data_IF_289792587884
#
_entry.id   IF_289792587884
#
_cell.length_a   1.000
_cell.length_b   1.000
_cell.length_c   1.000
_cell.angle_alpha   90.00
_cell.angle_beta   90.00
_cell.angle_gamma   90.00
#
_symmetry.space_group_name_H-M   'P 1'
#
loop_
_entity.id
_entity.type
_entity.pdbx_description
1 polymer ?
#
# COMPACT_ATOMS: atom_id res chain seq x y z
N UNK A 1 79.76 42.84 0.53
CA UNK A 1 78.36 41.78 0.32
C UNK A 1 77.65 42.55 1.17
N UNK A 2 76.07 42.60 0.20
CA UNK A 2 74.77 43.57 0.19
C UNK A 2 74.26 42.67 0.89
N UNK A 3 73.78 43.41 2.41
CA UNK A 3 72.84 42.85 3.18
C UNK A 3 71.27 42.94 2.68
N UNK A 4 70.37 42.16 2.33
CA UNK A 4 69.10 42.69 1.65
C UNK A 4 68.24 41.99 2.93
N UNK A 5 67.78 43.36 3.82
CA UNK A 5 66.97 43.10 4.99
C UNK A 5 65.20 43.10 4.39
N UNK A 6 65.02 41.60 5.07
CA UNK A 6 63.85 41.28 4.79
C UNK A 6 62.82 42.23 5.63
N UNK A 7 62.65 42.80 4.97
CA UNK A 7 61.10 43.25 5.58
C UNK A 7 59.87 42.75 5.97
N UNK A 8 59.69 42.15 7.02
CA UNK A 8 58.37 41.00 7.45
C UNK A 8 57.22 42.48 7.52
N UNK A 9 56.11 42.86 6.50
CA UNK A 9 55.35 43.48 6.75
C UNK A 9 54.22 43.15 7.96
N UNK A 10 54.00 43.86 8.79
CA UNK A 10 53.04 43.42 9.75
C UNK A 10 52.10 43.35 9.19
N UNK A 11 51.05 41.66 9.21
CA UNK A 11 49.65 41.68 8.84
C UNK A 11 49.07 42.58 9.63
N UNK A 12 48.32 43.49 8.65
CA UNK A 12 47.00 44.56 9.50
C UNK A 12 46.11 43.99 10.63
N UNK A 13 45.48 44.56 11.28
CA UNK A 13 44.53 44.06 12.01
C UNK A 13 43.54 44.06 11.40
N UNK A 14 42.94 45.16 10.03
CA UNK A 14 42.20 44.87 8.74
C UNK A 14 42.52 43.70 7.85
N UNK A 15 43.60 42.94 7.54
CA UNK A 15 43.55 41.95 6.73
C UNK A 15 42.94 40.72 7.97
N UNK A 16 42.98 40.33 9.00
CA UNK A 16 42.44 39.43 9.98
C UNK A 16 40.98 40.21 10.42
N UNK A 17 40.54 40.95 10.49
CA UNK A 17 39.09 41.58 10.26
C UNK A 17 38.60 40.49 9.04
N UNK A 18 39.23 41.18 8.14
CA UNK A 18 38.51 40.58 6.43
C UNK A 18 38.52 38.85 6.00
N UNK A 19 39.59 38.40 6.80
CA UNK A 19 39.30 37.15 6.71
C UNK A 19 38.79 36.03 7.92
N UNK A 20 38.43 36.65 9.15
CA UNK A 20 37.47 36.50 9.84
C UNK A 20 35.68 36.83 9.34
N UNK A 21 35.53 38.02 8.54
CA UNK A 21 33.92 38.31 8.28
C UNK A 21 34.41 37.37 6.78
N UNK A 22 35.09 37.02 5.85
CA UNK A 22 35.42 35.84 5.22
C UNK A 22 35.32 34.38 5.35
N UNK A 23 35.81 34.15 6.52
CA UNK A 23 35.46 32.73 7.27
C UNK A 23 34.00 32.63 7.60
N UNK A 24 33.53 33.52 8.22
CA UNK A 24 32.27 33.82 8.76
C UNK A 24 31.14 33.88 7.81
N UNK A 25 31.16 34.32 6.08
CA UNK A 25 30.33 34.72 5.26
C UNK A 25 30.39 33.27 4.89
N UNK A 26 31.68 32.30 4.97
CA UNK A 26 32.10 31.26 4.16
C UNK A 26 31.56 29.80 5.00
N UNK A 27 31.04 30.09 6.19
CA UNK A 27 30.28 29.49 7.54
C UNK A 27 29.11 29.48 6.87
N UNK A 28 28.36 31.07 6.99
CA UNK A 28 26.94 30.73 6.46
C UNK A 28 26.73 30.20 5.27
N UNK A 29 27.70 30.58 4.54
CA UNK A 29 27.40 30.26 2.68
C UNK A 29 27.48 28.62 3.02
N UNK A 30 27.75 27.61 3.76
CA UNK A 30 27.82 26.54 3.33
C UNK A 30 26.08 26.02 3.43
N UNK A 31 25.75 26.56 2.62
CA UNK A 31 24.15 26.35 1.98
C UNK A 31 24.04 24.77 1.65
N UNK A 32 24.01 23.50 2.79
CA UNK A 32 23.37 22.85 2.32
C UNK A 32 22.33 22.79 0.84
N UNK A 33 22.48 22.36 -0.04
CA UNK A 33 21.72 22.65 -1.01
C UNK A 33 20.09 22.46 -0.78
N UNK A 34 19.27 23.41 -1.25
CA UNK A 34 18.20 22.67 -0.61
C UNK A 34 17.65 21.51 -1.00
N UNK A 35 16.70 20.96 -0.20
CA UNK A 35 16.92 19.22 -0.45
C UNK A 35 15.06 19.73 -1.44
N UNK A 36 15.29 19.89 -3.29
CA UNK A 36 14.11 20.40 -3.35
C UNK A 36 13.18 19.82 -4.02
N UNK A 37 11.80 20.32 -3.82
CA UNK A 37 10.52 19.35 -3.27
C UNK A 37 10.47 18.92 -5.09
N UNK A 38 10.11 17.82 -5.27
CA UNK A 38 9.95 17.08 -6.31
C UNK A 38 8.43 16.71 -6.59
N UNK A 39 7.46 16.86 -8.06
CA UNK A 39 6.06 16.52 -7.75
C UNK A 39 6.38 15.18 -9.01
N UNK A 40 5.38 14.02 -8.17
CA UNK A 40 4.91 12.62 -8.83
C UNK A 40 3.37 13.04 -9.56
N UNK A 41 3.30 12.89 -10.55
CA UNK A 41 1.92 13.08 -11.00
C UNK A 41 1.35 11.61 -10.89
N UNK A 42 0.21 11.57 -10.13
CA UNK A 42 -0.48 10.37 -9.92
C UNK A 42 -0.89 10.43 -11.23
N UNK A 43 -1.83 11.29 -11.17
CA UNK A 43 -2.80 11.14 -12.37
C UNK A 43 -3.47 13.25 -12.59
N UNK A 44 -4.62 13.36 -13.34
CA UNK A 44 -4.16 15.15 -13.36
C UNK A 44 -4.94 15.59 -12.35
N UNK A 45 -5.47 15.12 -11.08
CA UNK A 45 -6.17 15.36 -10.01
C UNK A 45 -5.27 15.32 -8.92
N UNK A 46 -4.28 14.22 -8.53
CA UNK A 46 -3.54 14.24 -7.68
C UNK A 46 -2.18 14.11 -8.25
N UNK A 47 -1.68 14.85 -7.41
CA UNK A 47 -0.39 14.90 -7.11
C UNK A 47 1.05 14.48 -5.98
N UNK A 48 1.79 13.82 -5.76
CA UNK A 48 2.68 13.67 -4.61
C UNK A 48 3.72 14.21 -4.80
N UNK A 49 3.99 14.94 -3.32
CA UNK A 49 5.72 15.90 -3.42
C UNK A 49 6.53 15.04 -2.50
N UNK A 50 7.87 14.92 -3.27
CA UNK A 50 8.45 14.37 -2.66
C UNK A 50 9.89 15.10 -2.15
N UNK A 51 10.34 14.52 -1.74
CA UNK A 51 12.16 15.18 -1.21
C UNK A 51 12.85 14.17 -1.19
N UNK A 52 13.78 13.64 -2.06
CA UNK A 52 14.48 12.35 -2.67
C UNK A 52 13.39 11.52 -2.93
N UNK A 53 13.32 10.32 -1.78
CA UNK A 53 12.54 9.44 -1.87
C UNK A 53 11.53 9.22 -0.66
N UNK A 54 11.49 10.37 -0.25
CA UNK A 54 10.64 10.67 1.15
C UNK A 54 9.40 11.35 1.06
N UNK A 55 7.89 10.83 0.76
CA UNK A 55 6.67 11.57 0.59
C UNK A 55 6.49 12.73 1.80
N UNK A 56 6.54 13.54 1.21
CA UNK A 56 6.37 15.01 2.10
C UNK A 56 4.65 15.48 1.94
N UNK A 57 4.04 15.42 1.33
CA UNK A 57 2.34 15.61 0.58
C UNK A 57 1.93 15.44 -0.63
N UNK A 58 0.54 15.44 -0.03
CA UNK A 58 -0.34 14.95 -1.40
C UNK A 58 -1.23 16.71 -1.95
N UNK A 59 -1.48 16.88 -3.39
CA UNK A 59 -2.40 17.51 -3.98
C UNK A 59 -3.31 16.64 -4.24
N UNK A 60 -4.34 16.50 -3.69
CA UNK A 60 -5.58 16.49 -4.49
C UNK A 60 -6.58 17.47 -4.90
N UNK A 61 -7.83 17.23 -5.61
CA UNK A 61 -8.55 17.63 -6.74
C UNK A 61 -9.72 17.98 -5.50
N UNK A 62 -10.41 18.87 -5.21
CA UNK A 62 -11.90 18.94 -4.47
C UNK A 62 -12.77 19.17 -5.71
N UNK A 63 -13.46 18.17 -5.83
CA UNK A 63 -15.03 18.23 -7.14
C UNK A 63 -16.17 18.43 -6.43
N UNK A 64 -15.92 18.85 -5.37
CA UNK A 64 -17.36 19.33 -4.92
C UNK A 64 -18.35 20.60 -5.26
N UNK A 65 -19.08 21.06 -4.96
CA UNK A 65 -19.93 22.33 -5.89
C UNK A 65 -19.44 23.15 -4.71
N UNK A 66 -19.63 24.33 -5.52
CA UNK A 66 -19.61 25.75 -4.97
C UNK A 66 -17.98 25.61 -4.33
N UNK A 67 -16.83 25.30 -4.68
CA UNK A 67 -15.51 25.06 -4.47
C UNK A 67 -14.80 26.35 -4.87
N UNK A 68 -14.39 27.06 -4.35
CA UNK A 68 -13.35 28.16 -5.30
C UNK A 68 -12.05 27.74 -5.32
N UNK A 69 -11.56 27.21 -4.37
CA UNK A 69 -9.71 26.38 -3.97
C UNK A 69 -9.68 25.36 -4.00
N UNK A 70 -10.14 24.98 -5.33
CA UNK A 70 -10.76 22.92 -5.33
C UNK A 70 -8.94 22.24 -5.22
N UNK A 71 -7.66 23.03 -5.25
CA UNK A 71 -6.61 22.15 -5.16
C UNK A 71 -6.15 21.83 -3.39
N UNK A 72 -6.10 20.99 -2.98
CA UNK A 72 -6.06 20.74 -1.24
C UNK A 72 -4.87 20.27 -1.27
N UNK A 73 -3.84 20.75 -0.42
CA UNK A 73 -2.58 20.12 0.01
C UNK A 73 -2.87 19.68 1.59
N UNK A 74 -2.02 18.05 1.38
CA UNK A 74 -2.80 17.24 2.69
C UNK A 74 -1.39 16.60 2.86
N UNK A 75 -1.30 16.70 4.51
CA UNK A 75 -0.35 15.92 5.06
C UNK A 75 -0.46 14.82 5.91
N UNK A 76 -0.62 14.07 6.47
CA UNK A 76 -1.06 12.88 7.13
C UNK A 76 -2.53 12.61 7.03
N UNK A 77 -3.07 12.52 5.42
CA UNK A 77 -4.57 12.93 5.48
C UNK A 77 -5.01 14.10 5.64
N UNK A 78 -4.76 14.89 6.65
CA UNK A 78 -4.87 16.18 7.13
C UNK A 78 -4.95 17.52 5.75
N UNK A 79 -5.65 18.31 5.58
CA UNK A 79 -5.52 19.62 5.16
C UNK A 79 -4.74 20.30 5.60
N UNK A 80 -3.81 21.03 5.08
CA UNK A 80 -2.92 21.93 5.46
C UNK A 80 -3.32 23.11 4.82
N UNK A 81 -3.63 23.45 3.68
CA UNK A 81 -4.43 24.47 3.01
C UNK A 81 -4.97 24.01 1.44
N UNK A 82 -5.42 25.21 1.07
CA UNK A 82 -6.01 24.77 -0.74
C UNK A 82 -5.67 26.08 -1.38
N UNK A 83 -5.94 25.97 -2.65
CA UNK A 83 -5.23 27.22 -3.90
C UNK A 83 -6.60 26.73 -4.92
N UNK A 84 -6.73 27.73 -5.67
CA UNK A 84 -6.95 27.72 -7.17
C UNK A 84 -6.15 26.91 -8.14
N UNK A 85 -5.09 26.67 -8.40
CA UNK A 85 -4.32 25.28 -8.88
C UNK A 85 -3.31 24.87 -8.01
N UNK A 86 -3.35 23.67 -8.93
CA UNK A 86 -2.12 22.67 -8.40
C UNK A 86 -0.50 23.04 -7.99
N UNK A 87 -0.62 23.63 -9.41
CA UNK A 87 1.03 24.72 -9.26
C UNK A 87 1.05 26.02 -8.04
N UNK A 88 0.17 26.69 -7.57
CA UNK A 88 0.53 27.24 -6.62
C UNK A 88 0.27 26.67 -5.41
N UNK A 89 -0.26 24.75 -5.17
CA UNK A 89 0.31 24.36 -4.02
C UNK A 89 1.25 24.23 -4.01
N UNK A 90 1.94 23.45 -5.29
CA UNK A 90 3.31 23.34 -4.92
C UNK A 90 4.28 24.34 -4.45
N UNK A 91 4.56 25.61 -5.28
CA UNK A 91 5.08 26.72 -4.83
C UNK A 91 4.99 26.78 -3.56
N UNK A 92 3.80 26.80 -2.90
CA UNK A 92 3.41 27.38 -1.38
C UNK A 92 3.92 26.22 -0.40
N UNK A 93 3.46 24.85 -0.70
CA UNK A 93 4.51 23.86 0.08
C UNK A 93 5.95 23.82 -0.37
N UNK A 94 6.43 24.01 -0.83
CA UNK A 94 7.86 24.22 -1.36
C UNK A 94 8.23 25.54 -0.28
N UNK A 95 7.80 26.59 -0.51
CA UNK A 95 7.68 27.69 0.74
C UNK A 95 7.62 27.29 2.14
N UNK A 96 6.51 26.71 2.26
CA UNK A 96 5.88 26.15 3.90
C UNK A 96 7.61 25.10 4.25
N UNK A 97 7.94 24.02 3.53
CA UNK A 97 8.87 23.06 4.06
C UNK A 97 10.43 24.23 4.17
N UNK A 98 10.87 25.09 3.47
CA UNK A 98 11.56 25.90 3.49
C UNK A 98 12.13 26.31 4.94
N UNK A 99 10.56 26.56 5.53
CA UNK A 99 10.68 27.09 6.81
C UNK A 99 10.09 26.53 8.02
N UNK A 100 10.19 24.71 7.32
CA UNK A 100 10.02 23.79 8.44
C UNK A 100 8.40 24.42 9.11
N UNK A 101 7.56 24.92 8.13
CA UNK A 101 6.42 25.48 8.75
C UNK A 101 5.17 24.09 8.27
N UNK A 102 5.74 22.81 6.92
CA UNK A 102 5.06 22.25 7.09
C UNK A 102 5.05 20.89 8.27
N UNK A 103 3.62 20.49 8.44
CA UNK A 103 3.31 19.39 9.46
C UNK A 103 4.57 18.38 9.07
N UNK A 104 4.93 17.47 9.99
CA UNK A 104 5.68 16.41 9.92
C UNK A 104 5.21 15.47 9.13
N UNK A 105 5.58 14.66 8.04
CA UNK A 105 5.10 13.36 8.04
C UNK A 105 5.41 12.33 8.86
N UNK A 106 4.32 11.44 9.24
CA UNK A 106 3.88 10.52 10.06
C UNK A 106 4.19 9.28 9.20
N UNK A 107 5.13 7.82 9.64
CA UNK A 107 5.46 7.58 8.72
C UNK A 107 4.16 6.72 8.46
N UNK A 108 3.66 6.07 7.70
CA UNK A 108 3.02 5.66 6.98
C UNK A 108 2.44 4.06 7.96
N UNK A 109 1.10 4.59 8.56
CA UNK A 109 1.01 3.37 9.73
C UNK A 109 0.50 2.32 8.28
N UNK A 110 0.69 1.26 7.65
CA UNK A 110 -0.07 0.69 7.25
C UNK A 110 -1.40 1.02 7.64
N UNK A 111 -2.26 0.69 6.97
CA UNK A 111 -3.66 1.55 7.45
C UNK A 111 -4.10 0.52 8.09
N UNK A 112 -4.74 0.66 9.05
CA UNK A 112 -5.85 -1.01 9.52
C UNK A 112 -6.57 -1.08 8.56
N UNK A 113 -6.07 -2.48 8.13
CA UNK A 113 -6.66 -2.98 6.85
C UNK A 113 -7.94 -2.50 6.88
N UNK A 114 -8.27 -1.51 6.51
CA UNK A 114 -10.33 -2.01 6.28
C UNK A 114 -10.90 -2.87 5.54
N UNK A 115 -12.27 -3.56 6.11
CA UNK A 115 -12.92 -4.57 5.67
C UNK A 115 -12.38 -4.63 3.97
N UNK A 116 -12.74 -3.76 3.30
CA UNK A 116 -13.14 -2.87 1.88
C UNK A 116 -11.36 -3.23 1.54
N UNK A 117 -10.30 -2.75 2.13
CA UNK A 117 -9.32 -3.11 1.50
C UNK A 117 -8.42 -4.62 1.27
N UNK A 118 -8.94 -5.20 2.44
CA UNK A 118 -8.61 -7.22 2.28
C UNK A 118 -9.36 -7.41 1.49
N UNK A 119 -11.10 -6.84 1.09
CA UNK A 119 -11.75 -7.97 0.15
C UNK A 119 -11.04 -7.41 -1.11
N UNK A 120 -10.65 -6.43 -1.33
CA UNK A 120 -10.18 -6.20 -2.79
C UNK A 120 -8.30 -6.98 -2.81
N UNK A 121 -7.78 -7.03 -2.02
CA UNK A 121 -6.50 -8.26 -2.05
C UNK A 121 -6.74 -9.27 -2.10
N UNK A 122 -8.08 -9.58 -1.41
CA UNK A 122 -8.34 -11.62 -1.86
C UNK A 122 -8.82 -11.56 -3.19
N UNK A 123 -9.39 -10.26 -3.75
CA UNK A 123 -10.10 -10.50 -5.16
C UNK A 123 -9.00 -10.52 -6.24
N UNK A 124 -8.08 -9.28 -6.04
CA UNK A 124 -6.89 -9.49 -7.11
C UNK A 124 -6.19 -10.97 -6.95
N UNK A 125 -6.02 -11.62 -5.73
CA UNK A 125 -5.53 -12.38 -5.94
C UNK A 125 -5.93 -14.03 -6.68
N UNK A 126 -7.18 -13.87 -5.96
CA UNK A 126 -8.49 -14.76 -7.30
C UNK A 126 -8.48 -14.68 -8.40
N UNK A 127 -8.86 -13.41 -9.42
CA UNK A 127 -8.63 -12.85 -10.38
C UNK A 127 -7.19 -13.97 -11.21
N UNK A 128 -5.96 -13.64 -10.35
CA UNK A 128 -4.59 -14.20 -11.01
C UNK A 128 -4.69 -16.08 -11.08
N UNK A 129 -5.45 -16.39 -10.23
CA UNK A 129 -5.41 -17.75 -10.06
C UNK A 129 -7.01 -18.42 -11.10
N UNK A 130 -8.01 -17.23 -11.74
CA UNK A 130 -9.14 -17.46 -11.94
C UNK A 130 -10.14 -17.94 -11.27
N UNK A 131 -10.23 -17.46 -9.96
CA UNK A 131 -11.31 -17.15 -9.15
C UNK A 131 -11.88 -16.44 -8.76
N UNK A 132 -13.64 -16.84 -8.63
CA UNK A 132 -14.65 -15.67 -8.46
C UNK A 132 -14.54 -15.24 -6.35
N UNK A 133 -14.79 -14.37 -6.34
CA UNK A 133 -14.89 -14.19 -5.24
C UNK A 133 -16.36 -13.48 -4.84
N UNK A 134 -17.11 -13.96 -4.24
CA UNK A 134 -18.80 -13.91 -3.84
C UNK A 134 -18.69 -13.65 -2.64
N UNK A 135 -20.00 -13.21 -1.96
CA UNK A 135 -20.37 -12.19 -0.67
C UNK A 135 -20.26 -13.17 0.34
N UNK A 136 -20.32 -14.75 -0.03
CA UNK A 136 -19.79 -16.09 0.86
C UNK A 136 -18.82 -16.83 0.59
N UNK A 137 -18.10 -16.45 -0.37
CA UNK A 137 -16.95 -16.98 -0.25
C UNK A 137 -16.03 -17.24 -1.74
N UNK A 138 -14.64 -17.92 -1.94
CA UNK A 138 -14.43 -17.52 -2.94
C UNK A 138 -14.67 -18.98 -4.25
N UNK A 139 -15.10 -19.27 -5.20
CA UNK A 139 -15.42 -20.17 -6.24
C UNK A 139 -14.30 -20.34 -7.48
N UNK A 140 -14.63 -21.58 -7.77
CA UNK A 140 -14.58 -22.34 -8.87
C UNK A 140 -15.52 -22.06 -10.08
N UNK A 141 -15.72 -21.57 -11.15
CA UNK A 141 -17.34 -21.34 -11.81
C UNK A 141 -18.16 -21.83 -10.67
N UNK A 142 -18.79 -22.63 -10.77
CA UNK A 142 -20.16 -22.99 -9.96
C UNK A 142 -19.51 -23.48 -8.68
N UNK A 143 -18.24 -24.07 -8.43
CA UNK A 143 -17.99 -24.62 -7.36
C UNK A 143 -17.29 -23.92 -5.98
N UNK A 144 -17.65 -23.76 -5.14
CA UNK A 144 -17.04 -23.25 -3.47
C UNK A 144 -16.04 -23.78 -3.69
N UNK A 145 -15.08 -23.18 -3.20
CA UNK A 145 -13.68 -24.06 -2.86
C UNK A 145 -13.29 -23.79 -1.42
N UNK A 146 -14.03 -22.47 -0.63
CA UNK A 146 -13.85 -21.96 0.85
C UNK A 146 -13.91 -20.66 1.03
N UNK A 147 -13.55 -20.02 1.83
CA UNK A 147 -13.44 -18.94 2.50
C UNK A 147 -11.91 -18.08 3.06
N UNK A 148 -11.51 -16.74 2.53
CA UNK A 148 -10.50 -16.42 2.86
C UNK A 148 -10.81 -14.83 3.22
N UNK A 149 -10.03 -14.69 4.48
CA UNK A 149 -10.00 -13.32 5.38
C UNK A 149 -8.90 -12.59 6.28
N UNK A 150 -9.23 -11.63 7.27
CA UNK A 150 -8.16 -11.01 7.79
C UNK A 150 -8.82 -10.30 9.13
N UNK A 151 -8.28 -10.67 10.20
CA UNK A 151 -8.98 -10.49 11.54
C UNK A 151 -7.82 -10.12 12.18
N UNK A 152 -7.52 -9.21 12.64
CA UNK A 152 -6.41 -8.32 13.59
C UNK A 152 -5.07 -8.17 12.98
N UNK A 153 -5.26 -8.23 11.66
CA UNK A 153 -4.17 -8.56 10.97
C UNK A 153 -3.52 -9.80 10.70
N UNK A 154 -4.08 -10.96 11.40
CA UNK A 154 -3.63 -12.00 11.19
C UNK A 154 -4.86 -12.97 9.69
N UNK A 155 -3.99 -13.31 8.75
CA UNK A 155 -4.72 -14.20 7.69
C UNK A 155 -4.92 -15.32 7.92
N UNK A 156 -5.77 -15.63 7.44
CA UNK A 156 -6.96 -17.32 7.39
C UNK A 156 -7.64 -17.78 6.34
N UNK A 157 -7.83 -19.08 6.08
CA UNK A 157 -8.53 -19.98 5.24
C UNK A 157 -9.62 -20.78 5.69
N UNK A 158 -10.17 -20.81 4.85
CA UNK A 158 -11.23 -22.10 5.64
C UNK A 158 -12.07 -23.01 4.35
N UNK A 159 -11.53 -24.04 3.92
CA UNK A 159 -11.93 -25.62 3.11
C UNK A 159 -13.02 -25.73 2.99
N UNK A 160 -13.75 -25.64 2.10
CA UNK A 160 -14.96 -26.75 2.15
C UNK A 160 -14.35 -28.00 2.04
N UNK A 161 -15.63 -28.78 3.04
CA UNK A 161 -15.28 -30.30 3.32
C UNK A 161 -14.10 -30.59 4.71
N UNK A 162 -13.46 -29.59 5.29
CA UNK A 162 -12.74 -29.70 6.18
C UNK A 162 -13.69 -29.07 7.61
N UNK A 163 -13.11 -29.27 8.64
CA UNK A 163 -13.68 -28.68 9.72
C UNK A 163 -13.88 -26.97 9.42
N UNK A 164 -15.02 -26.02 10.04
CA UNK A 164 -14.86 -24.54 9.41
C UNK A 164 -14.16 -24.37 10.40
N UNK A 165 -12.66 -24.49 10.98
CA UNK A 165 -11.78 -23.84 11.62
C UNK A 165 -10.91 -23.06 10.69
N UNK A 166 -10.31 -21.54 10.86
CA UNK A 166 -9.82 -21.08 10.29
C UNK A 166 -8.18 -21.17 10.46
N UNK A 167 -7.78 -21.79 9.26
CA UNK A 167 -6.30 -22.23 9.36
C UNK A 167 -5.39 -20.68 9.17
N UNK A 168 -4.60 -20.50 10.05
CA UNK A 168 -3.68 -19.45 10.20
C UNK A 168 -2.97 -19.67 8.57
N UNK A 169 -2.59 -18.38 7.96
CA UNK A 169 -1.61 -18.41 6.72
C UNK A 169 -0.85 -16.91 6.91
N UNK A 170 0.88 -16.39 6.28
CA UNK A 170 1.05 -15.25 6.80
C UNK A 170 0.38 -14.14 5.45
N UNK A 171 -0.55 -14.62 4.51
CA UNK A 171 -1.08 -13.20 3.70
C UNK A 171 -1.87 -14.05 2.45
N UNK A 172 -2.44 -13.00 1.98
CA UNK A 172 -3.49 -13.25 1.07
C UNK A 172 -3.19 -13.83 0.12
N UNK A 173 -2.32 -13.83 -0.50
CA UNK A 173 -1.43 -14.80 -1.60
C UNK A 173 -1.77 -16.09 -0.87
N UNK A 174 -1.21 -16.58 -0.03
CA UNK A 174 -1.19 -18.24 0.94
C UNK A 174 -2.82 -18.25 1.18
N UNK A 175 -3.51 -17.28 1.57
CA UNK A 175 -4.94 -17.47 1.63
C UNK A 175 -5.65 -18.64 0.44
N UNK A 176 -5.39 -17.72 -0.65
CA UNK A 176 -5.94 -17.73 -2.04
C UNK A 176 -5.14 -19.06 -2.69
N UNK A 177 -3.92 -19.23 -2.91
CA UNK A 177 -3.18 -20.14 -3.35
C UNK A 177 -3.61 -21.59 -2.76
N UNK A 178 -3.63 -21.73 -1.05
CA UNK A 178 -4.42 -22.64 -0.64
C UNK A 178 -5.43 -23.34 -1.03
N UNK A 179 -6.45 -22.00 -1.22
CA UNK A 179 -8.07 -22.23 -1.79
C UNK A 179 -7.91 -22.85 -3.20
N UNK A 180 -6.91 -22.22 -4.35
CA UNK A 180 -6.80 -23.13 -5.22
C UNK A 180 -6.24 -23.93 -5.47
N UNK A 181 -5.84 -24.54 -4.57
CA UNK A 181 -5.04 -26.36 -4.66
C UNK A 181 -6.62 -26.85 -4.53
N UNK A 182 -7.49 -27.00 -4.12
CA UNK A 182 -8.21 -27.55 -3.63
C UNK A 182 -8.87 -28.07 -5.00
N UNK A 183 -9.01 -29.53 -5.56
CA UNK A 183 -9.68 -30.22 -6.86
C UNK A 183 -11.00 -29.88 -6.69
N UNK A 184 -12.00 -28.98 -7.70
CA UNK A 184 -13.59 -28.64 -7.55
C UNK A 184 -14.43 -29.79 -7.61
N UNK A 185 -13.65 -30.85 -8.01
CA UNK A 185 -14.29 -31.62 -7.57
C UNK A 185 -14.70 -32.38 -6.17
N UNK A 186 -13.66 -32.18 -5.33
CA UNK A 186 -13.60 -32.81 -3.77
C UNK A 186 -14.13 -31.52 -2.77
N UNK A 187 -14.15 -30.04 -3.33
CA UNK A 187 -15.40 -29.24 -2.43
C UNK A 187 -16.96 -29.76 -2.85
N UNK A 188 -17.68 -30.25 -4.13
CA UNK A 188 -18.67 -30.90 -4.38
C UNK A 188 -18.90 -31.45 -3.43
N UNK A 189 -20.64 -31.32 -2.85
CA UNK A 189 -21.23 -32.07 -1.71
C UNK A 189 -21.77 -33.32 -2.66
N UNK A 190 -22.42 -34.05 -1.79
CA UNK A 190 -23.06 -35.21 -2.36
C UNK A 190 -23.98 -35.36 -3.44
N UNK A 191 -24.71 -33.79 -3.08
CA UNK A 191 -25.94 -34.03 -4.17
C UNK A 191 -25.66 -33.14 -5.72
N UNK A 192 -24.32 -32.39 -5.54
CA UNK A 192 -23.81 -31.89 -6.42
C UNK A 192 -22.87 -33.31 -7.44
N UNK A 193 -22.21 -34.11 -6.39
CA UNK A 193 -21.24 -35.03 -7.10
C UNK A 193 -22.36 -36.03 -7.83
N UNK A 194 -23.70 -36.22 -7.56
CA UNK A 194 -24.63 -36.99 -8.08
C UNK A 194 -25.06 -36.56 -9.44
N UNK A 195 -25.34 -34.99 -9.55
CA UNK A 195 -25.42 -34.37 -11.05
C UNK A 195 -24.44 -34.35 -11.84
N UNK A 196 -23.18 -34.65 -11.38
CA UNK A 196 -21.77 -34.74 -12.33
C UNK A 196 -22.47 -36.37 -13.76
N UNK A 197 -21.62 -35.78 -14.92
CA UNK A 197 -21.68 -37.41 -15.44
C UNK A 197 -20.87 -37.89 -15.60
N UNK A 198 -21.33 -39.42 -15.71
CA UNK A 198 -20.22 -40.21 -14.56
C UNK A 198 -18.82 -40.53 -15.48
N UNK A 199 -18.08 -40.05 -16.31
CA UNK A 199 -17.10 -39.90 -17.00
C UNK A 199 -16.17 -38.91 -16.64
N UNK A 200 -17.05 -37.99 -15.93
CA UNK A 200 -16.23 -36.93 -14.78
C UNK A 200 -15.76 -37.53 -13.35
N UNK A 201 -16.41 -38.88 -12.96
CA UNK A 201 -16.21 -39.02 -11.38
C UNK A 201 -15.07 -39.93 -11.71
N UNK A 202 -14.11 -39.42 -10.50
CA UNK A 202 -13.01 -40.47 -10.37
C UNK A 202 -13.39 -41.24 -9.11
N UNK A 203 -12.62 -42.37 -8.88
CA UNK A 203 -12.67 -43.41 -8.44
C UNK A 203 -12.53 -43.06 -6.87
N UNK A 204 -12.14 -41.95 -6.66
CA UNK A 204 -12.38 -41.53 -4.96
C UNK A 204 -13.92 -40.54 -5.15
N UNK A 205 -14.54 -40.04 -5.96
CA UNK A 205 -15.98 -39.44 -5.95
C UNK A 205 -16.71 -40.74 -5.84
N UNK A 206 -16.25 -41.90 -6.65
CA UNK A 206 -17.41 -42.87 -6.36
C UNK A 206 -17.29 -43.74 -4.95
N UNK A 207 -16.04 -43.65 -4.33
CA UNK A 207 -16.17 -43.93 -3.10
C UNK A 207 -16.91 -43.13 -1.72
N UNK A 208 -16.71 -41.89 -2.28
CA UNK A 208 -17.41 -40.58 -1.36
C UNK A 208 -19.20 -41.04 -1.75
N UNK A 209 -19.72 -41.12 -3.03
CA UNK A 209 -21.05 -41.36 -3.31
C UNK A 209 -21.46 -42.43 -2.27
N UNK A 210 -20.64 -43.93 -2.53
CA UNK A 210 -21.19 -45.31 -2.18
C UNK A 210 -21.34 -45.47 -0.33
N UNK A 211 -20.34 -44.43 0.43
CA UNK A 211 -20.55 -43.78 1.69
C UNK A 211 -21.76 -43.21 1.94
N UNK A 212 -22.00 -42.43 0.96
CA UNK A 212 -23.49 -41.12 1.48
C UNK A 212 -24.67 -42.31 1.48
N UNK A 213 -24.24 -42.76 0.27
CA UNK A 213 -25.58 -43.75 -0.09
C UNK A 213 -26.28 -44.80 1.46
N UNK A 214 -24.67 -45.20 2.11
CA UNK A 214 -24.92 -46.24 3.54
C UNK A 214 -25.62 -45.08 4.67
N UNK A 215 -25.44 -43.91 4.24
CA UNK A 215 -25.97 -43.22 5.32
C UNK A 215 -27.34 -42.90 5.20
N UNK A 216 -27.66 -42.88 4.23
CA UNK A 216 -29.21 -42.23 3.92
C UNK A 216 -29.83 -43.05 3.88
N UNK A 217 -29.47 -44.50 3.83
CA UNK A 217 -30.79 -45.78 3.93
C UNK A 217 -30.83 -45.89 5.66
N UNK A 218 -29.80 -45.79 6.13
CA UNK A 218 -30.00 -45.58 8.10
C UNK A 218 -30.83 -44.81 8.54
N UNK A 219 -30.80 -43.58 7.85
CA UNK A 219 -32.13 -42.14 8.44
C UNK A 219 -33.50 -42.65 7.93
N UNK A 220 -33.74 -43.41 6.56
CA UNK A 220 -34.78 -43.28 6.72
C UNK A 220 -35.50 -44.72 7.03
N UNK A 221 -34.81 -45.55 7.50
CA UNK A 221 -35.48 -46.67 8.82
C UNK A 221 -36.23 -46.23 10.20
#
# INVERSE_FOLDING_TARGET
MTYIAHRQQPVSEQTLAQAELQQHINQQAQVVAPELLTSREIDFYEHELYIGERLVARIVYDDADFVTERWIVMVNNAEVFRRSWWQKCFDDTQWHYSRGKLPVQEPETPAATTGNEIMAQIADECEKHGLELLDDGVYRGDVKLGEAGCTDGNWWFVRVGESQERVPCDSEMDAVYWLSMVDAVEALDYEQLLDLPFDMLTAHDWQRLLEYGQYSDLVAA
#
